data_IF_681378486751
#
_entry.id   IF_681378486751
#
_cell.length_a   1.000
_cell.length_b   1.000
_cell.length_c   1.000
_cell.angle_alpha   90.00
_cell.angle_beta   90.00
_cell.angle_gamma   90.00
#
_symmetry.space_group_name_H-M   'P 1'
#
loop_
_entity.id
_entity.type
_entity.pdbx_description
1 polymer ?
#
# COMPACT_ATOMS: atom_id res chain seq x y z
N UNK A 1 -29.05 5.10 48.89
CA UNK A 1 -28.27 6.33 48.01
C UNK A 1 -27.13 6.26 47.98
N UNK A 2 -26.52 6.30 47.03
CA UNK A 2 -26.94 6.14 45.68
C UNK A 2 -25.17 5.03 45.31
N UNK A 3 -25.70 4.25 44.60
CA UNK A 3 -24.91 3.53 43.33
C UNK A 3 -23.95 4.48 42.56
N UNK A 4 -23.19 4.52 42.32
CA UNK A 4 -22.06 4.70 41.32
C UNK A 4 -21.12 3.89 41.04
N UNK A 5 -21.62 2.56 40.26
CA UNK A 5 -20.64 1.78 39.22
C UNK A 5 -19.95 2.58 38.18
N UNK A 6 -18.70 2.09 38.80
CA UNK A 6 -17.66 2.85 37.49
C UNK A 6 -17.58 2.14 36.11
N UNK A 7 -18.34 2.97 35.27
CA UNK A 7 -18.44 2.14 34.20
C UNK A 7 -16.95 1.32 33.59
N UNK A 8 -16.72 0.00 33.93
CA UNK A 8 -15.74 -0.71 33.31
C UNK A 8 -15.68 -0.76 31.80
N UNK A 9 -15.03 0.14 31.50
CA UNK A 9 -14.81 0.54 30.14
C UNK A 9 -13.39 -0.76 29.82
N UNK A 10 -13.81 -1.31 29.24
CA UNK A 10 -12.78 -2.72 28.99
C UNK A 10 -11.74 -2.04 27.82
N UNK A 11 -10.22 -1.75 28.94
CA UNK A 11 -9.03 -1.83 28.37
C UNK A 11 -8.98 -2.58 27.09
N UNK A 12 -10.16 -2.87 26.17
CA UNK A 12 -9.11 -3.92 24.92
C UNK A 12 -8.27 -3.00 24.49
N UNK A 13 -6.67 -3.87 25.10
CA UNK A 13 -5.83 -3.10 24.05
C UNK A 13 -6.15 -3.51 22.80
N UNK A 14 -5.61 -2.32 22.03
CA UNK A 14 -5.40 -2.12 20.49
C UNK A 14 -4.21 -2.82 20.11
N UNK A 15 -4.27 -4.44 19.94
CA UNK A 15 -3.40 -4.70 19.83
C UNK A 15 -3.00 -3.73 17.94
N UNK A 16 -1.79 -3.11 18.13
CA UNK A 16 -1.82 -2.45 16.81
C UNK A 16 -1.77 -3.48 15.61
N UNK A 17 -3.01 -3.46 14.97
CA UNK A 17 -3.44 -4.45 13.68
C UNK A 17 -2.23 -3.76 13.36
N UNK A 18 -0.97 -5.06 12.86
CA UNK A 18 -0.32 -4.91 11.81
C UNK A 18 -0.52 -4.08 10.63
N UNK A 19 -0.14 -3.41 10.23
CA UNK A 19 -0.43 -2.25 9.03
C UNK A 19 0.67 -2.56 8.31
N UNK A 20 0.28 -3.65 7.97
CA UNK A 20 1.09 -4.27 6.89
C UNK A 20 1.64 -2.89 6.36
N UNK A 21 2.77 -2.15 6.58
CA UNK A 21 3.33 -1.13 6.09
C UNK A 21 4.22 -1.90 4.77
N UNK A 22 3.33 -0.81 3.57
CA UNK A 22 3.93 -1.44 2.00
C UNK A 22 5.53 -0.58 2.08
N UNK A 23 6.50 -0.66 1.74
CA UNK A 23 7.55 -0.35 1.07
C UNK A 23 7.24 -0.16 -0.46
N UNK A 24 7.96 0.98 -0.51
CA UNK A 24 8.20 1.66 -2.02
C UNK A 24 8.70 -0.15 -3.02
N UNK A 25 9.67 -0.91 -1.91
CA UNK A 25 10.55 -2.16 -2.78
C UNK A 25 8.75 -3.49 -2.80
N UNK A 26 8.42 -3.56 -2.01
CA UNK A 26 7.58 -4.40 -1.51
C UNK A 26 6.21 -3.94 -2.69
N UNK A 27 6.04 -2.49 -3.40
CA UNK A 27 5.35 -2.68 -4.04
C UNK A 27 5.45 -2.50 -5.50
N UNK A 28 6.69 -2.38 -6.01
CA UNK A 28 7.48 -2.56 -7.03
C UNK A 28 7.37 -3.80 -7.32
N UNK A 29 7.88 -5.05 -6.47
CA UNK A 29 7.51 -6.41 -6.38
C UNK A 29 6.22 -6.93 -6.82
N UNK A 30 5.55 -6.86 -6.23
CA UNK A 30 4.01 -6.92 -6.23
C UNK A 30 3.39 -6.24 -7.55
N UNK A 31 3.22 -5.49 -8.34
CA UNK A 31 3.59 -4.44 -9.85
C UNK A 31 4.43 -5.20 -10.69
N UNK A 32 5.36 -5.97 -10.13
CA UNK A 32 6.01 -6.04 -11.40
C UNK A 32 5.53 -7.99 -11.56
N UNK A 33 5.15 -8.39 -10.50
CA UNK A 33 4.44 -9.76 -10.88
C UNK A 33 3.37 -9.74 -11.44
N UNK A 34 2.43 -8.67 -11.22
CA UNK A 34 0.92 -8.05 -11.85
C UNK A 34 1.94 -7.71 -13.30
N UNK A 35 2.42 -7.62 -13.79
CA UNK A 35 3.15 -7.05 -15.00
C UNK A 35 3.55 -8.42 -15.78
N UNK A 36 4.13 -9.19 -15.34
CA UNK A 36 4.49 -10.24 -15.85
C UNK A 36 3.90 -10.92 -16.01
N UNK A 37 2.43 -11.71 -15.36
CA UNK A 37 1.15 -12.17 -15.21
C UNK A 37 0.38 -11.89 -16.29
N UNK A 38 1.00 -10.76 -17.15
CA UNK A 38 0.03 -10.13 -17.88
C UNK A 38 -1.20 -9.02 -17.80
N UNK A 39 -1.33 -9.19 -16.07
CA UNK A 39 -2.68 -8.43 -15.68
C UNK A 39 -2.65 -6.77 -15.97
N UNK A 40 -1.64 -6.53 -15.29
CA UNK A 40 -1.57 -4.80 -16.04
C UNK A 40 -0.72 -4.97 -17.04
N UNK A 41 -0.36 -3.42 -17.73
CA UNK A 41 0.27 -3.16 -18.60
C UNK A 41 1.32 -2.04 -18.29
N UNK A 42 2.42 -1.99 -18.05
CA UNK A 42 3.38 -1.11 -17.86
C UNK A 42 3.30 0.55 -18.27
N UNK A 43 2.11 0.44 -19.44
CA UNK A 43 1.97 2.17 -20.14
C UNK A 43 0.61 2.21 -19.04
N UNK A 44 -0.34 1.17 -18.56
CA UNK A 44 -1.32 1.67 -17.70
C UNK A 44 -0.61 3.15 -16.08
N UNK A 45 -2.02 3.52 -16.17
CA UNK A 45 -1.67 4.42 -15.03
C UNK A 45 -1.86 3.75 -13.48
N UNK A 46 -0.45 4.38 -12.22
CA UNK A 46 -0.93 3.73 -11.06
C UNK A 46 -2.20 3.32 -10.41
N UNK A 47 -3.14 4.41 -10.30
CA UNK A 47 -4.78 4.30 -9.72
C UNK A 47 -4.79 2.92 -9.96
N UNK A 48 -4.71 1.92 -11.34
CA UNK A 48 -5.47 0.53 -11.65
C UNK A 48 -5.22 -0.16 -10.59
N UNK A 49 -4.16 -0.22 -9.82
CA UNK A 49 -3.44 -1.03 -8.91
C UNK A 49 -4.21 -0.89 -7.97
N UNK A 50 -5.79 0.02 -7.38
CA UNK A 50 -6.55 -0.37 -6.59
C UNK A 50 -7.62 -1.61 -7.17
N UNK A 51 -7.85 -1.70 -8.50
CA UNK A 51 -8.81 -2.86 -8.66
C UNK A 51 -7.85 -4.41 -8.15
N UNK A 52 -6.36 -4.50 -7.75
CA UNK A 52 -5.49 -5.58 -7.59
C UNK A 52 -5.50 -5.63 -5.57
N UNK A 53 -5.41 -4.60 -5.28
CA UNK A 53 -4.84 -4.89 -3.82
C UNK A 53 -6.43 -3.67 -3.16
N UNK A 54 -6.00 -4.65 -2.16
CA UNK A 54 -7.36 -4.63 -1.09
C UNK A 54 -7.67 -3.33 -0.95
N UNK A 55 -8.92 -3.08 -0.64
CA UNK A 55 -9.29 -1.27 0.15
C UNK A 55 -8.71 -0.68 1.00
N UNK A 56 -8.43 -1.20 2.27
CA UNK A 56 -7.38 -1.36 3.18
C UNK A 56 -6.63 -1.26 3.43
N UNK A 57 -6.00 -1.69 2.76
CA UNK A 57 -4.08 -1.57 2.04
C UNK A 57 -3.95 -0.42 0.89
N UNK A 58 -4.95 -0.32 0.27
CA UNK A 58 -4.57 0.65 -0.90
C UNK A 58 -4.33 1.97 -0.03
N UNK A 59 -4.97 2.06 1.10
CA UNK A 59 -4.59 3.36 1.83
C UNK A 59 -2.80 3.88 1.95
N UNK A 60 -2.44 2.61 2.28
CA UNK A 60 -0.93 2.23 2.62
C UNK A 60 -0.35 2.74 1.56
N UNK A 61 -0.66 2.29 0.64
CA UNK A 61 -0.20 2.02 -1.05
C UNK A 61 0.32 3.50 -1.66
N UNK A 62 -0.96 4.51 -1.74
CA UNK A 62 -1.14 5.01 -2.22
C UNK A 62 -0.06 6.87 -1.43
N UNK A 63 0.01 6.49 0.48
CA UNK A 63 0.48 6.79 0.87
C UNK A 63 2.33 7.07 0.61
N UNK A 64 2.25 5.76 0.46
CA UNK A 64 3.34 5.33 0.37
C UNK A 64 3.98 5.61 -1.10
N UNK A 65 3.19 5.98 -2.43
CA UNK A 65 3.67 5.93 -3.61
C UNK A 65 3.86 7.79 -3.67
N UNK A 66 3.01 8.66 -2.73
CA UNK A 66 3.08 10.09 -2.69
C UNK A 66 4.63 10.55 -2.00
N UNK A 67 4.89 9.74 -1.06
CA UNK A 67 6.19 9.83 -0.02
C UNK A 67 7.62 9.82 -0.96
N UNK A 68 7.37 8.59 -2.16
CA UNK A 68 8.32 8.63 -3.11
C UNK A 68 8.29 9.65 -4.33
N UNK A 69 7.49 10.29 -4.41
CA UNK A 69 6.92 11.12 -5.44
C UNK A 69 6.31 10.57 -6.84
N UNK A 70 5.73 10.02 -6.71
CA UNK A 70 5.00 8.81 -7.71
C UNK A 70 3.86 9.76 -7.69
N UNK A 71 2.89 9.80 -8.84
CA UNK A 71 1.16 10.19 -9.05
C UNK A 71 0.39 8.76 -9.56
N UNK A 72 -0.49 8.81 -8.79
CA UNK A 72 -1.53 8.02 -9.72
C UNK A 72 -1.50 7.94 -10.93
N UNK A 73 -1.62 9.24 -11.46
CA UNK A 73 -1.51 8.97 -13.12
C UNK A 73 0.13 8.71 -14.37
N UNK A 74 1.06 8.71 -13.32
CA UNK A 74 2.16 8.60 -13.95
C UNK A 74 1.51 6.84 -14.24
N UNK A 75 2.95 6.22 -15.31
CA UNK A 75 2.97 4.96 -15.46
C UNK A 75 3.75 3.78 -14.66
N UNK A 76 2.81 2.59 -14.71
CA UNK A 76 3.38 1.48 -14.11
C UNK A 76 4.96 1.12 -14.36
N UNK A 77 5.46 1.29 -15.64
CA UNK A 77 6.47 1.21 -16.30
C UNK A 77 7.46 2.70 -15.40
N UNK A 78 7.30 3.63 -14.90
CA UNK A 78 8.04 4.52 -14.22
C UNK A 78 8.66 4.34 -12.96
N UNK A 79 7.72 3.75 -12.06
CA UNK A 79 7.46 2.59 -11.03
C UNK A 79 8.16 1.65 -10.97
N UNK A 80 8.48 0.95 -11.90
CA UNK A 80 9.43 -0.02 -11.84
C UNK A 80 10.35 -0.61 -12.82
N UNK A 81 10.68 0.58 -13.54
CA UNK A 81 12.24 1.02 -14.52
C UNK A 81 12.95 1.67 -13.24
N UNK A 82 13.10 1.89 -12.24
CA UNK A 82 14.15 2.64 -11.56
C UNK A 82 14.89 1.94 -10.77
N UNK A 83 14.35 0.75 -10.28
CA UNK A 83 15.79 -0.28 -9.90
C UNK A 83 16.97 -0.91 -10.58
N UNK A 84 16.82 -0.37 -12.28
CA UNK A 84 17.92 -0.58 -12.81
C UNK A 84 19.13 -0.13 -12.69
N UNK A 85 19.73 0.45 -11.76
CA UNK A 85 20.93 1.16 -11.53
C UNK A 85 22.21 0.62 -10.32
N UNK A 86 21.74 -1.07 -10.11
CA UNK A 86 22.99 -1.18 -9.36
C UNK A 86 23.54 -2.50 -10.00
N UNK A 87 23.41 -2.76 -11.37
CA UNK A 87 24.50 -3.96 -11.85
C UNK A 87 25.81 -3.20 -12.84
N UNK A 88 26.86 -2.81 -12.06
CA UNK A 88 27.79 -2.60 -12.60
C UNK A 88 28.94 -2.47 -11.40
#
# INVERSE_FOLDING_TARGET
MLASQKIFMSLTTLSPRPTTHYSIGLIRDEVRQLVEKGTVSRHQPLYVLCEYIPAREWVGVECELERCDYLLRDQIGDLIACENWDSD
#
